data_IF_098527358719
#
_entry.id   IF_098527358719
#
_cell.length_a   1.000
_cell.length_b   1.000
_cell.length_c   1.000
_cell.angle_alpha   90.00
_cell.angle_beta   90.00
_cell.angle_gamma   90.00
#
_symmetry.space_group_name_H-M   'P 1'
#
loop_
_entity.id
_entity.type
_entity.pdbx_description
1 polymer ?
#
# COMPACT_ATOMS: atom_id res chain seq x y z
N UNK A 1 -4.87 24.59 1.72
CA UNK A 1 -5.44 23.77 2.77
C UNK A 1 -5.00 22.59 2.56
N UNK A 2 -3.71 22.21 3.11
CA UNK A 2 -3.07 20.73 2.67
C UNK A 2 -3.66 19.57 3.67
N UNK A 3 -4.02 20.04 5.10
CA UNK A 3 -4.60 18.78 5.74
C UNK A 3 -5.66 18.40 5.84
N UNK A 4 -6.52 18.83 4.88
CA UNK A 4 -7.86 18.93 4.46
C UNK A 4 -7.03 17.66 3.50
N UNK A 5 -6.63 18.29 2.46
CA UNK A 5 -6.26 17.06 1.35
C UNK A 5 -5.43 15.76 2.05
N UNK A 6 -4.83 15.91 3.27
CA UNK A 6 -4.57 14.19 4.11
C UNK A 6 -5.28 13.78 4.07
N UNK A 7 -6.39 14.69 4.86
CA UNK A 7 -7.70 13.54 5.40
C UNK A 7 -8.90 13.48 4.81
N UNK A 8 -8.78 13.49 3.64
CA UNK A 8 -9.53 13.12 2.07
C UNK A 8 -8.91 11.91 1.98
N UNK A 9 -7.42 11.80 1.76
CA UNK A 9 -6.37 10.73 1.39
C UNK A 9 -6.47 9.26 2.06
N UNK A 10 -6.46 9.76 3.14
CA UNK A 10 -6.79 8.78 4.42
C UNK A 10 -8.00 8.58 4.36
N UNK A 11 -9.14 8.59 4.21
CA UNK A 11 -10.67 8.40 4.12
C UNK A 11 -10.92 7.65 2.92
N UNK A 12 -10.27 7.93 1.80
CA UNK A 12 -10.28 7.50 0.95
C UNK A 12 -9.57 5.90 0.60
N UNK A 13 -8.55 6.01 1.03
CA UNK A 13 -7.32 4.44 1.61
C UNK A 13 -8.45 3.56 2.15
N UNK A 14 -9.12 3.97 3.20
CA UNK A 14 -9.77 3.20 4.45
C UNK A 14 -11.09 2.57 3.38
N UNK A 15 -11.52 3.48 3.08
CA UNK A 15 -13.02 2.81 2.01
C UNK A 15 -12.44 1.96 0.86
N UNK A 16 -11.31 2.21 0.03
CA UNK A 16 -10.96 1.05 -1.05
C UNK A 16 -10.50 -0.19 -0.17
N UNK A 17 -10.13 -0.09 1.03
CA UNK A 17 -9.46 -1.75 1.95
C UNK A 17 -11.14 -1.84 1.84
N UNK A 18 -12.57 -1.68 2.00
CA UNK A 18 -13.63 -2.34 1.90
C UNK A 18 -13.78 -3.38 0.99
N UNK A 19 -13.01 -2.99 -0.38
CA UNK A 19 -12.86 -3.79 -1.56
C UNK A 19 -12.14 -5.24 -1.29
N UNK A 20 -10.91 -4.91 -0.25
CA UNK A 20 -9.86 -6.10 0.28
C UNK A 20 -10.57 -7.46 0.86
N UNK A 21 -9.70 -8.92 0.39
CA UNK A 21 -10.12 -9.69 1.06
C UNK A 21 -10.01 -9.41 3.03
N UNK A 22 -11.23 -10.07 4.00
CA UNK A 22 -10.70 -9.82 5.22
C UNK A 22 -9.65 -9.68 6.08
N UNK A 23 -8.43 -10.45 5.63
CA UNK A 23 -7.30 -10.23 6.32
C UNK A 23 -6.24 -9.54 5.40
N UNK A 24 -6.77 -8.90 4.33
CA UNK A 24 -5.86 -8.23 4.11
C UNK A 24 -6.23 -6.22 4.36
N UNK A 25 -7.79 -6.40 4.05
CA UNK A 25 -8.27 -4.97 5.14
C UNK A 25 -7.77 -4.76 6.13
N UNK A 26 -8.01 -5.69 6.99
CA UNK A 26 -7.99 -5.82 7.96
C UNK A 26 -6.21 -5.37 8.80
N UNK A 27 -5.37 -5.94 8.18
CA UNK A 27 -3.76 -5.70 8.22
C UNK A 27 -3.73 -4.47 7.33
N UNK A 28 -4.05 -3.86 6.38
CA UNK A 28 -4.07 -2.72 5.52
C UNK A 28 -4.57 -1.44 6.55
N UNK A 29 -5.95 -1.41 7.68
CA UNK A 29 -6.26 -1.07 8.17
C UNK A 29 -5.27 -0.39 9.33
N UNK A 30 -5.01 -1.41 9.52
CA UNK A 30 -3.91 -1.16 11.01
C UNK A 30 -2.63 -0.24 10.07
N UNK A 31 -2.17 -1.05 9.56
CA UNK A 31 -0.99 0.16 9.14
C UNK A 31 -1.75 0.98 8.61
N UNK A 32 -2.15 1.15 7.72
CA UNK A 32 -2.60 2.75 7.14
C UNK A 32 -2.85 3.95 8.23
N UNK A 33 -3.34 3.79 9.24
CA UNK A 33 -3.44 4.11 10.77
C UNK A 33 -2.39 5.00 11.40
N UNK A 34 -1.65 3.72 11.77
CA UNK A 34 -0.43 3.47 12.62
C UNK A 34 1.05 4.58 11.65
N UNK A 35 1.06 4.63 9.78
CA UNK A 35 1.44 5.32 8.95
C UNK A 35 1.03 6.87 9.03
N UNK A 36 -0.17 7.16 8.88
CA UNK A 36 -0.90 8.48 9.08
C UNK A 36 -0.55 8.81 10.32
N UNK A 37 -0.50 8.24 11.28
CA UNK A 37 -0.35 8.49 12.62
C UNK A 37 1.38 9.57 12.91
N UNK A 38 2.05 8.68 12.78
CA UNK A 38 3.96 8.73 12.73
C UNK A 38 4.20 9.91 11.50
N UNK A 39 3.53 10.10 10.78
CA UNK A 39 3.95 11.04 9.52
C UNK A 39 3.11 12.42 10.22
N UNK A 40 2.37 12.67 11.16
CA UNK A 40 1.38 13.92 11.35
C UNK A 40 2.48 14.87 11.79
N UNK A 41 3.35 14.73 12.01
CA UNK A 41 4.56 16.15 12.52
C UNK A 41 6.22 16.09 11.13
N UNK A 42 5.86 15.22 10.17
CA UNK A 42 7.09 15.66 8.86
C UNK A 42 7.25 16.60 8.94
N UNK A 43 8.52 17.26 8.14
CA UNK A 43 8.97 17.93 7.66
C UNK A 43 7.94 17.92 5.91
N UNK A 44 7.65 19.84 5.57
CA UNK A 44 7.09 20.09 4.10
C UNK A 44 7.47 18.86 3.54
N UNK A 45 8.51 18.84 3.21
CA UNK A 45 8.89 18.07 2.35
C UNK A 45 8.82 16.41 2.36
N UNK A 46 8.97 15.60 3.66
CA UNK A 46 8.44 14.22 3.70
C UNK A 46 7.29 14.07 3.35
N UNK A 47 6.28 15.36 4.28
CA UNK A 47 5.22 15.47 4.22
C UNK A 47 4.11 15.25 2.37
N UNK A 48 4.86 15.96 1.64
CA UNK A 48 4.57 16.18 -0.19
C UNK A 48 5.32 14.61 -0.46
N UNK A 49 6.25 14.24 -0.27
CA UNK A 49 6.07 12.78 -0.45
C UNK A 49 5.49 11.93 -0.17
N UNK A 50 5.34 11.72 1.35
CA UNK A 50 4.43 10.62 1.77
C UNK A 50 2.90 11.26 0.94
N UNK A 51 2.74 11.54 0.86
CA UNK A 51 1.15 12.43 0.14
C UNK A 51 1.16 11.54 -1.16
N UNK A 52 2.19 12.04 -1.91
CA UNK A 52 2.32 11.46 -3.23
C UNK A 52 2.50 9.79 -3.88
N UNK A 53 3.44 9.36 -2.61
CA UNK A 53 3.16 7.76 -2.78
C UNK A 53 1.94 7.20 -2.24
N UNK A 54 1.65 7.60 -1.38
CA UNK A 54 0.25 7.21 -0.83
C UNK A 54 -1.31 7.59 -1.73
N UNK A 55 -1.12 8.84 -2.23
CA UNK A 55 -1.96 9.33 -3.49
C UNK A 55 -1.76 7.79 -4.70
N UNK A 56 -0.35 7.63 -4.75
CA UNK A 56 -0.21 6.29 -6.12
C UNK A 56 -0.98 4.78 -5.73
N UNK A 57 -0.37 4.46 -4.31
CA UNK A 57 -1.07 3.48 -4.00
C UNK A 57 -2.65 3.40 -4.01
N UNK A 58 -3.10 4.41 -3.23
CA UNK A 58 -4.66 4.57 -3.59
C UNK A 58 -5.34 4.87 -5.40
N UNK A 59 -4.63 5.08 -5.83
CA UNK A 59 -4.62 5.07 -7.41
C UNK A 59 -4.49 3.36 -8.11
N UNK A 60 -3.64 2.93 -7.61
CA UNK A 60 -2.93 1.62 -8.29
C UNK A 60 -4.12 0.33 -7.49
N UNK A 61 -4.62 0.81 -6.43
CA UNK A 61 -5.49 -0.08 -5.60
C UNK A 61 -6.85 0.10 -6.40
N UNK A 62 -7.63 1.38 -6.58
CA UNK A 62 -8.48 1.56 -6.75
C UNK A 62 -8.74 0.83 -8.61
N UNK A 63 -8.21 0.87 -9.18
CA UNK A 63 -7.60 0.14 -10.77
C UNK A 63 -7.83 -1.05 -10.14
N UNK A 64 -7.08 -1.57 -9.65
CA UNK A 64 -7.34 -3.06 -8.83
C UNK A 64 -8.26 -3.72 -8.59
N UNK A 65 -9.11 -3.14 -8.26
CA UNK A 65 -10.59 -3.36 -7.54
C UNK A 65 -11.76 -3.27 -8.74
N UNK A 66 -10.86 -2.94 -9.35
CA UNK A 66 -12.01 -2.21 -11.31
C UNK A 66 -12.92 -1.13 -10.53
N UNK A 67 -12.77 -0.03 -9.88
CA UNK A 67 -13.09 1.01 -9.66
C UNK A 67 -12.50 2.16 -10.58
N UNK A 68 -11.51 2.01 -11.55
CA UNK A 68 -10.78 2.60 -12.55
C UNK A 68 -10.67 2.35 -13.45
N UNK A 69 -10.84 1.04 -13.94
CA UNK A 69 -10.46 0.33 -14.94
C UNK A 69 -11.29 -1.51 -15.47
N UNK A 70 -10.70 -1.98 -16.01
CA UNK A 70 -11.21 -3.17 -16.12
C UNK A 70 -10.71 -4.43 -14.14
N UNK A 71 -11.86 -4.67 -13.92
CA UNK A 71 -11.55 -5.48 -12.67
C UNK A 71 -10.39 -6.49 -13.12
N UNK A 72 -9.85 -6.35 -11.71
CA UNK A 72 -8.86 -7.45 -11.74
C UNK A 72 -9.41 -8.82 -11.14
N UNK A 73 -9.29 -10.18 -11.41
CA UNK A 73 -10.06 -11.24 -10.91
C UNK A 73 -9.84 -11.09 -9.03
N UNK A 74 -10.99 -11.60 -8.55
CA UNK A 74 -11.24 -11.77 -7.46
C UNK A 74 -10.25 -12.35 -6.79
N UNK A 75 -9.54 -11.85 -5.75
CA UNK A 75 -8.25 -12.26 -5.04
C UNK A 75 -6.29 -12.37 -5.78
N UNK A 76 -6.68 -11.49 -7.08
CA UNK A 76 -5.58 -11.15 -7.07
C UNK A 76 -5.18 -9.00 -7.19
N UNK A 77 -4.67 -9.03 -5.81
CA UNK A 77 -4.51 -8.11 -5.49
C UNK A 77 -2.75 -7.52 -5.00
N UNK A 78 -2.26 -6.49 -5.89
CA UNK A 78 -1.09 -6.48 -5.70
C UNK A 78 0.00 -6.21 -7.21
N UNK A 79 1.19 -6.21 -7.35
CA UNK A 79 2.05 -6.14 -8.01
C UNK A 79 3.06 -7.11 -7.98
N UNK A 80 3.92 -7.34 -9.28
CA UNK A 80 5.25 -8.03 -8.96
C UNK A 80 6.24 -7.37 -8.55
N UNK A 81 7.13 -7.16 -7.84
CA UNK A 81 8.24 -6.56 -7.60
C UNK A 81 8.95 -6.67 -8.73
N UNK A 82 9.43 -5.46 -9.12
CA UNK A 82 10.70 -5.35 -10.43
C UNK A 82 11.73 -5.68 -10.37
N UNK A 83 12.96 -6.09 -10.67
CA UNK A 83 14.51 -6.36 -10.74
C UNK A 83 15.18 -4.73 -9.83
N UNK A 84 14.63 -3.95 -10.51
CA UNK A 84 15.06 -2.29 -10.03
C UNK A 84 14.40 -2.41 -8.53
N UNK A 85 13.50 -2.58 -8.54
CA UNK A 85 12.71 -2.56 -6.69
C UNK A 85 13.44 -3.64 -5.73
N UNK A 86 14.08 -4.91 -6.16
CA UNK A 86 14.80 -5.42 -6.15
C UNK A 86 16.22 -4.81 -4.87
N UNK A 87 16.45 -4.25 -5.88
CA UNK A 87 17.84 -3.28 -6.05
C UNK A 87 18.31 -2.48 -4.81
N UNK A 88 16.95 -2.37 -4.48
CA UNK A 88 16.73 -0.97 -3.48
C UNK A 88 16.49 -1.72 -2.22
N UNK A 89 16.63 -3.56 -1.78
CA UNK A 89 16.46 -3.95 -0.50
C UNK A 89 17.97 -4.45 0.12
N UNK A 90 17.87 -4.48 1.27
CA UNK A 90 19.40 -4.79 1.80
C UNK A 90 19.48 -6.61 1.56
N UNK A 91 20.41 -6.79 1.42
CA UNK A 91 20.58 -8.47 2.10
C UNK A 91 19.60 -9.19 2.73
N UNK A 92 19.95 -8.58 4.11
CA UNK A 92 18.69 -9.11 5.06
C UNK A 92 17.09 -9.32 4.63
N UNK A 93 16.91 -8.39 3.88
CA UNK A 93 15.37 -7.81 3.45
C UNK A 93 15.40 -8.83 2.36
N UNK A 94 16.03 -8.98 1.29
CA UNK A 94 15.77 -9.90 0.12
C UNK A 94 15.71 -11.46 0.76
N UNK A 95 16.47 -11.86 1.81
CA UNK A 95 16.73 -13.37 2.27
C UNK A 95 15.44 -13.27 3.03
N UNK A 96 14.52 -12.24 4.04
CA UNK A 96 13.47 -12.87 4.14
C UNK A 96 12.45 -12.69 3.20
N UNK A 97 12.57 -11.56 2.09
CA UNK A 97 11.46 -11.91 1.49
C UNK A 97 11.52 -13.34 0.22
N UNK A 98 12.64 -13.77 0.31
CA UNK A 98 12.78 -15.39 -0.05
C UNK A 98 12.03 -16.14 0.70
N UNK A 99 12.54 -16.25 1.64
CA UNK A 99 11.77 -17.18 3.07
C UNK A 99 10.33 -17.43 2.65
N UNK A 100 9.69 -15.79 2.95
CA UNK A 100 8.64 -15.44 2.33
C UNK A 100 7.48 -16.04 1.41
N UNK A 101 8.40 -16.37 0.43
CA UNK A 101 7.89 -16.73 -0.94
C UNK A 101 7.92 -18.24 -1.16
N UNK A 102 9.14 -18.84 -0.19
CA UNK A 102 8.93 -19.78 -0.19
C UNK A 102 8.32 -20.70 1.14
N UNK A 103 7.39 -19.89 2.10
CA UNK A 103 6.62 -19.95 2.95
C UNK A 103 5.27 -20.23 2.01
N UNK A 104 4.88 -19.08 1.46
CA UNK A 104 3.84 -18.84 0.54
C UNK A 104 3.21 -19.71 -0.30
N UNK A 105 4.06 -20.78 -0.64
CA UNK A 105 4.74 -21.65 -1.98
C UNK A 105 3.85 -22.79 -1.23
N UNK A 106 4.71 -22.97 -0.44
CA UNK A 106 4.44 -24.22 0.61
C UNK A 106 2.56 -24.80 0.33
N UNK A 107 2.42 -26.38 -0.13
CA UNK A 107 0.85 -27.03 -0.26
C UNK A 107 0.33 -27.10 0.72
#
# INVERSE_FOLDING_TARGET
DHARKVKVLYKTILRLHRGLPAALQEMGNNYVKDEFKRHKNCSPLESQNFTREWAGYALSLAEQLGLRGKPQPIGMIGENLTEHQLEHFREEQLSQLYELLKEAKKP
#
